data_IF_027029270794
#
_entry.id   IF_027029270794
#
_cell.length_a   1.000
_cell.length_b   1.000
_cell.length_c   1.000
_cell.angle_alpha   90.00
_cell.angle_beta   90.00
_cell.angle_gamma   90.00
#
_symmetry.space_group_name_H-M   'P 1'
#
loop_
_entity.id
_entity.type
_entity.pdbx_description
1 polymer ?
#
# COMPACT_ATOMS: atom_id res chain seq x y z
N UNK A 1 -12.55 20.80 -7.78
CA UNK A 1 -11.65 20.75 -9.47
C UNK A 1 -10.63 19.60 -8.54
N UNK A 2 -10.58 18.53 -9.26
CA UNK A 2 -9.30 17.55 -9.18
C UNK A 2 -7.89 18.39 -10.28
N UNK A 3 -6.86 18.67 -9.37
CA UNK A 3 -5.87 19.08 -10.13
C UNK A 3 -5.10 17.69 -11.82
N UNK A 4 -4.95 18.61 -12.61
CA UNK A 4 -4.40 17.89 -13.44
C UNK A 4 -3.30 16.63 -13.49
N UNK A 5 -2.65 17.51 -12.28
CA UNK A 5 -0.99 16.62 -11.75
C UNK A 5 -1.71 15.48 -11.03
N UNK A 6 -2.96 15.34 -10.36
CA UNK A 6 -3.24 14.46 -9.43
C UNK A 6 -3.65 13.36 -10.31
N UNK A 7 -4.68 13.96 -11.43
CA UNK A 7 -5.12 12.59 -12.40
C UNK A 7 -3.67 11.59 -12.94
N UNK A 8 -2.81 12.70 -13.21
CA UNK A 8 -1.61 12.00 -14.23
C UNK A 8 -1.10 11.26 -13.07
N UNK A 9 -0.66 11.45 -12.04
CA UNK A 9 0.21 11.03 -10.60
C UNK A 9 -1.09 9.41 -10.52
N UNK A 10 -2.07 9.68 -10.74
CA UNK A 10 -3.21 8.37 -10.44
C UNK A 10 -2.93 7.29 -11.69
N UNK A 11 -3.47 8.01 -12.89
CA UNK A 11 -3.36 7.07 -14.28
C UNK A 11 -1.62 6.46 -14.25
N UNK A 12 -0.90 6.96 -13.61
CA UNK A 12 0.41 6.57 -13.75
C UNK A 12 0.65 5.37 -12.94
N UNK A 13 0.16 5.63 -11.39
CA UNK A 13 0.18 3.99 -10.84
C UNK A 13 -0.93 3.25 -11.28
N UNK A 14 -1.99 3.73 -11.63
CA UNK A 14 -3.57 2.68 -12.00
C UNK A 14 -2.41 1.53 -13.34
N UNK A 15 -2.24 2.56 -14.33
CA UNK A 15 -1.05 2.21 -15.39
C UNK A 15 0.00 0.92 -15.04
N UNK A 16 0.82 1.60 -13.82
CA UNK A 16 2.24 0.69 -13.87
C UNK A 16 1.28 -0.59 -12.80
N UNK A 17 -0.08 -0.55 -11.96
CA UNK A 17 -0.24 -1.76 -11.38
C UNK A 17 -1.21 -2.61 -12.01
N UNK A 18 -1.81 -2.13 -13.51
CA UNK A 18 -2.37 -3.41 -14.30
C UNK A 18 -1.10 -3.72 -15.38
N UNK A 19 -0.16 -3.36 -15.51
CA UNK A 19 0.83 -3.94 -15.96
C UNK A 19 1.49 -4.99 -15.09
N UNK A 20 2.09 -4.78 -13.82
CA UNK A 20 2.70 -5.83 -13.12
C UNK A 20 1.55 -7.11 -12.62
N UNK A 21 0.01 -6.11 -13.10
CA UNK A 21 -0.75 -7.49 -12.60
C UNK A 21 -0.98 -8.40 -13.98
N UNK A 22 -0.74 -8.29 -14.65
CA UNK A 22 -0.58 -8.95 -16.29
C UNK A 22 0.37 -9.65 -16.27
N UNK A 23 1.65 -9.14 -15.66
CA UNK A 23 2.83 -9.82 -15.81
C UNK A 23 2.95 -11.01 -14.49
N UNK A 24 1.92 -10.51 -13.54
CA UNK A 24 1.90 -11.68 -12.37
C UNK A 24 0.85 -13.02 -13.43
N UNK A 25 -0.39 -12.70 -13.68
CA UNK A 25 -1.39 -13.31 -14.96
C UNK A 25 -0.20 -13.84 -15.61
N UNK A 26 1.01 -13.60 -16.37
CA UNK A 26 1.48 -14.66 -17.39
C UNK A 26 2.53 -15.87 -16.55
N UNK A 27 2.57 -15.44 -15.52
CA UNK A 27 3.81 -16.63 -14.87
C UNK A 27 4.91 -15.98 -14.00
N UNK A 28 4.75 -15.11 -14.43
CA UNK A 28 5.88 -13.77 -13.69
C UNK A 28 5.64 -13.88 -12.22
N UNK A 29 6.21 -14.30 -11.65
CA UNK A 29 5.93 -13.76 -9.75
C UNK A 29 6.51 -13.26 -9.14
N UNK A 30 5.79 -11.88 -9.25
CA UNK A 30 6.30 -10.11 -8.74
C UNK A 30 6.09 -10.18 -6.61
N UNK A 31 5.20 -11.18 -6.25
CA UNK A 31 5.09 -10.60 -5.10
C UNK A 31 6.01 -11.29 -4.42
N UNK A 32 5.94 -9.91 -3.15
CA UNK A 32 7.35 -10.96 -1.80
C UNK A 32 7.04 -11.45 -1.40
N UNK A 33 8.10 -12.75 -1.22
CA UNK A 33 8.17 -14.10 -0.77
C UNK A 33 8.71 -14.02 0.31
N UNK A 34 8.97 -14.86 1.47
CA UNK A 34 9.43 -14.95 2.50
C UNK A 34 11.37 -15.19 2.06
N UNK A 35 11.46 -15.84 1.16
CA UNK A 35 12.82 -16.76 0.46
C UNK A 35 13.04 -15.20 -0.34
N UNK A 36 12.58 -14.32 -0.38
CA UNK A 36 13.17 -13.10 -1.05
C UNK A 36 14.74 -12.39 -1.18
N UNK A 37 14.80 -13.01 0.09
CA UNK A 37 16.47 -12.29 0.50
C UNK A 37 17.26 -13.31 -0.05
N UNK A 38 16.76 -14.97 -0.13
CA UNK A 38 17.99 -15.84 -0.09
C UNK A 38 17.68 -16.27 -1.52
N UNK A 39 17.08 -15.83 -2.27
CA UNK A 39 16.37 -16.40 -3.94
C UNK A 39 17.50 -14.96 -4.19
N UNK A 40 17.79 -13.75 -3.98
CA UNK A 40 18.51 -12.78 -4.45
C UNK A 40 17.27 -11.93 -5.03
N UNK A 41 16.08 -11.98 -5.33
CA UNK A 41 15.00 -11.74 -6.02
C UNK A 41 14.69 -10.11 -5.40
N UNK A 42 15.54 -9.04 -5.28
CA UNK A 42 15.70 -7.69 -4.70
C UNK A 42 14.48 -6.90 -5.15
N UNK A 43 14.47 -7.09 -6.82
CA UNK A 43 13.04 -6.18 -7.03
C UNK A 43 11.69 -6.65 -6.08
N UNK A 44 11.71 -7.89 -5.85
CA UNK A 44 10.32 -8.17 -5.13
C UNK A 44 10.37 -7.32 -4.08
N UNK A 45 11.16 -6.40 -3.11
CA UNK A 45 10.50 -5.58 -2.10
C UNK A 45 9.92 -4.51 -2.89
N UNK A 46 10.01 -4.50 -3.75
CA UNK A 46 8.94 -3.15 -4.64
C UNK A 46 8.03 -3.54 -5.58
N UNK A 47 8.12 -4.86 -6.18
CA UNK A 47 7.43 -5.05 -6.75
C UNK A 47 6.33 -6.54 -6.41
N UNK A 48 5.87 -6.70 -5.13
CA UNK A 48 5.39 -7.00 -4.48
C UNK A 48 4.11 -6.03 -3.57
N UNK A 49 4.60 -4.56 -4.06
CA UNK A 49 3.38 -3.33 -3.70
C UNK A 49 2.83 -3.31 -5.09
N UNK A 50 2.82 -3.57 -6.10
CA UNK A 50 2.65 -3.20 -7.28
C UNK A 50 1.39 -4.25 -7.70
N UNK A 51 1.66 -5.51 -7.24
CA UNK A 51 0.61 -6.77 -7.71
C UNK A 51 0.07 -6.86 -6.72
N UNK A 52 -1.37 -7.52 -7.31
CA UNK A 52 -2.50 -7.77 -5.90
C UNK A 52 -3.02 -8.75 -6.30
N UNK A 53 -3.86 -9.53 -5.18
CA UNK A 53 -4.24 -10.60 -5.18
C UNK A 53 -5.38 -10.84 -6.62
N UNK A 54 -6.22 -10.22 -6.64
CA UNK A 54 -7.24 -10.52 -7.48
C UNK A 54 -7.57 -8.38 -8.28
N UNK A 55 -7.88 -8.49 -9.49
CA UNK A 55 -9.04 -7.18 -9.83
C UNK A 55 -9.11 -6.23 -9.26
N UNK A 56 -10.48 -6.88 -7.96
CA UNK A 56 -10.67 -5.75 -7.36
C UNK A 56 -10.08 -5.86 -5.99
N UNK A 57 -8.87 -6.01 -5.63
CA UNK A 57 -8.00 -5.69 -4.87
C UNK A 57 -7.48 -3.98 -5.37
N UNK A 58 -7.06 -4.44 -6.68
CA UNK A 58 -6.00 -3.32 -7.48
C UNK A 58 -7.06 -2.06 -7.46
N UNK A 59 -8.27 -2.14 -7.67
CA UNK A 59 -9.10 -1.47 -8.01
C UNK A 59 -9.43 -0.56 -6.35
N UNK A 60 -9.96 -1.29 -5.40
CA UNK A 60 -9.71 -0.68 -4.31
C UNK A 60 -8.40 0.10 -4.13
N UNK A 61 -7.40 -0.36 -3.81
CA UNK A 61 -5.80 0.36 -3.68
C UNK A 61 -6.04 1.49 -4.10
N UNK A 62 -6.32 1.36 -6.17
CA UNK A 62 -6.40 2.58 -6.37
C UNK A 62 -7.33 3.98 -6.31
N UNK A 63 -8.62 3.25 -5.98
CA UNK A 63 -9.66 4.22 -4.98
C UNK A 63 -8.71 5.02 -3.30
N UNK A 64 -8.39 3.99 -2.79
CA UNK A 64 -7.56 4.54 -1.78
C UNK A 64 -6.78 5.56 -2.02
N UNK A 65 -5.46 5.35 -2.79
CA UNK A 65 -4.18 6.50 -3.39
C UNK A 65 -5.39 7.30 -4.02
N UNK A 66 -6.62 7.41 -4.85
CA UNK A 66 -7.04 8.20 -5.49
C UNK A 66 -7.51 9.36 -3.82
N UNK A 67 -8.15 8.63 -2.91
CA UNK A 67 -8.58 9.45 -2.14
C UNK A 67 -6.99 9.97 -1.02
N UNK A 68 -6.55 9.38 -0.86
CA UNK A 68 -5.14 10.00 -0.15
C UNK A 68 -4.57 11.47 -1.08
N UNK A 69 -4.45 11.21 -2.11
CA UNK A 69 -4.14 12.18 -3.24
C UNK A 69 -5.20 13.23 -3.15
N UNK A 70 -6.52 13.45 -3.08
CA UNK A 70 -7.01 14.59 -2.94
C UNK A 70 -7.06 14.65 -1.32
N UNK A 71 -6.98 14.30 -0.65
CA UNK A 71 -7.54 14.99 0.75
C UNK A 71 -5.94 15.67 0.89
N UNK A 72 -4.33 14.86 0.88
CA UNK A 72 -3.38 15.57 0.87
C UNK A 72 -2.44 15.78 -0.91
N UNK A 73 -2.82 17.34 -1.20
CA UNK A 73 -2.10 17.83 -2.18
C UNK A 73 -0.58 18.21 -2.00
N UNK A 74 -0.59 17.52 -1.03
CA UNK A 74 1.42 17.74 -0.69
C UNK A 74 2.01 17.08 -1.37
N UNK A 75 0.78 15.80 -1.86
CA UNK A 75 1.86 14.35 -2.86
C UNK A 75 1.46 15.05 -4.11
N UNK A 76 0.96 16.17 -4.89
CA UNK A 76 1.42 16.60 -5.98
C UNK A 76 2.59 17.16 -6.68
N UNK A 77 3.95 17.09 -5.55
CA UNK A 77 4.85 17.26 -5.40
C UNK A 77 5.40 15.35 -5.83
N UNK A 78 5.70 15.03 -6.95
CA UNK A 78 6.24 14.09 -7.13
C UNK A 78 7.64 13.52 -6.48
N UNK A 79 8.25 13.82 -6.11
CA UNK A 79 9.90 13.48 -5.52
C UNK A 79 9.48 13.27 -3.85
N UNK A 80 8.19 14.23 -3.50
CA UNK A 80 7.47 13.53 -2.29
C UNK A 80 6.85 12.51 -2.05
N UNK A 81 6.20 12.56 -3.03
CA UNK A 81 5.28 11.20 -3.36
C UNK A 81 6.19 9.99 -3.53
N UNK A 82 6.95 10.13 -4.64
CA UNK A 82 7.95 8.96 -5.17
C UNK A 82 8.43 8.36 -3.80
N UNK A 83 9.17 9.48 -3.19
CA UNK A 83 10.08 9.45 -1.91
C UNK A 83 9.32 8.79 -0.86
N UNK A 84 8.25 8.81 -0.50
CA UNK A 84 7.12 8.42 0.87
C UNK A 84 7.06 6.86 -0.22
N UNK A 85 6.53 6.90 -1.33
CA UNK A 85 6.09 5.32 -1.40
C UNK A 85 7.51 4.26 -1.86
N UNK A 86 9.02 4.89 -1.86
CA UNK A 86 10.03 4.23 -2.25
C UNK A 86 10.20 3.71 -0.51
N UNK A 87 10.05 4.57 0.60
CA UNK A 87 10.63 4.38 1.68
C UNK A 87 9.50 3.73 2.49
N UNK A 88 7.92 3.89 2.30
CA UNK A 88 6.91 2.98 2.95
C UNK A 88 7.14 1.20 2.31
N UNK A 89 7.71 1.22 1.09
CA UNK A 89 7.34 -0.24 0.26
C UNK A 89 8.93 -0.86 0.68
N UNK A 90 9.98 -0.07 1.10
CA UNK A 90 10.99 -1.07 1.86
C UNK A 90 11.20 -1.25 3.07
N UNK A 91 10.18 -0.43 3.58
CA UNK A 91 10.29 -0.19 4.82
C UNK A 91 9.55 -1.63 5.30
N UNK A 92 8.45 -1.71 4.58
CA UNK A 92 7.18 -2.65 4.70
C UNK A 92 7.53 -4.18 4.61
N UNK A 93 8.28 -3.91 3.35
CA UNK A 93 9.08 -5.04 2.67
C UNK A 93 10.13 -5.76 3.61
N UNK A 94 10.90 -5.00 4.28
CA UNK A 94 12.09 -5.92 5.46
C UNK A 94 11.52 -5.77 6.69
N UNK A 95 10.24 -4.84 6.63
CA UNK A 95 9.31 -5.60 8.43
C UNK A 95 9.41 -6.85 7.93
N UNK A 96 8.33 -7.00 7.04
CA UNK A 96 7.17 -8.46 6.64
C UNK A 96 8.56 -9.30 7.29
N UNK A 97 9.91 -9.46 6.78
CA UNK A 97 10.75 -10.31 5.94
C UNK A 97 11.56 -10.58 7.21
N UNK A 98 11.61 -9.39 7.96
CA UNK A 98 12.79 -9.80 9.46
C UNK A 98 11.67 -9.89 10.65
N UNK A 99 10.67 -9.33 10.87
CA UNK A 99 9.21 -9.30 11.83
C UNK A 99 8.41 -10.35 11.96
N UNK A 100 8.08 -10.88 10.64
CA UNK A 100 6.61 -11.44 10.31
C UNK A 100 7.16 -12.42 9.67
N UNK A 101 8.30 -13.18 9.26
CA UNK A 101 8.92 -14.42 8.40
C UNK A 101 7.76 -15.80 8.27
N UNK A 102 7.02 -15.82 8.89
CA UNK A 102 6.11 -16.69 9.28
C UNK A 102 4.24 -16.30 7.85
N UNK A 103 4.84 -15.02 7.70
CA UNK A 103 3.79 -14.75 6.62
C UNK A 103 4.93 -14.93 5.00
N UNK A 104 4.01 -15.80 4.63
CA UNK A 104 5.05 -16.94 3.30
C UNK A 104 4.88 -15.84 1.88
N UNK A 105 4.49 -15.50 1.40
CA UNK A 105 4.08 -14.03 0.60
C UNK A 105 3.28 -12.71 1.09
N UNK A 106 3.33 -11.71 0.19
CA UNK A 106 3.03 -10.18 0.53
C UNK A 106 2.57 -9.93 -0.88
N UNK A 107 1.37 -9.19 -1.15
CA UNK A 107 0.95 -8.75 -2.82
C UNK A 107 -0.22 -7.38 -2.04
N UNK A 108 0.06 -6.03 -2.55
CA UNK A 108 -0.68 -5.12 -2.28
C UNK A 108 -0.10 -4.25 -1.97
N UNK A 109 -0.74 -2.83 -2.27
CA UNK A 109 -0.50 -1.55 -2.20
C UNK A 109 -0.83 -0.32 -1.11
N UNK A 110 -1.83 -1.52 -0.15
CA UNK A 110 -2.63 -0.94 0.80
C UNK A 110 -1.61 -0.51 1.70
N UNK A 111 -0.52 -0.89 2.56
CA UNK A 111 0.31 -0.87 3.35
C UNK A 111 1.33 0.50 2.94
N UNK A 112 1.39 0.60 2.06
CA UNK A 112 1.95 2.01 1.66
C UNK A 112 0.70 3.19 1.58
N UNK A 113 -0.20 2.71 1.17
CA UNK A 113 -1.62 3.88 1.09
C UNK A 113 -1.34 3.91 2.84
N UNK A 114 -1.30 3.23 3.76
CA UNK A 114 -1.43 3.60 5.56
C UNK A 114 -0.21 4.54 5.68
N UNK A 115 1.46 4.38 4.92
CA UNK A 115 2.19 5.32 5.27
C UNK A 115 1.79 6.61 4.59
N UNK A 116 1.38 6.64 3.52
CA UNK A 116 0.85 7.86 2.57
C UNK A 116 -0.39 8.80 3.62
N UNK A 117 -1.05 7.79 4.16
CA UNK A 117 -2.22 8.48 4.81
C UNK A 117 -1.66 9.04 6.48
N UNK A 118 -1.16 8.53 7.08
CA UNK A 118 -0.11 8.75 8.02
C UNK A 118 0.52 10.11 7.44
N UNK A 119 1.46 9.69 6.80
CA UNK A 119 2.66 10.59 6.62
C UNK A 119 1.68 12.34 6.11
N UNK A 120 1.15 12.16 5.76
CA UNK A 120 0.07 13.07 4.93
C UNK A 120 -0.97 14.24 6.17
N UNK A 121 -1.56 12.78 6.89
CA UNK A 121 -2.20 13.59 8.32
C UNK A 121 -1.16 14.01 8.93
N UNK A 122 0.31 13.75 9.81
CA UNK A 122 1.15 14.17 9.71
C UNK A 122 1.47 15.62 9.66
N UNK A 123 1.70 16.09 7.90
CA UNK A 123 1.89 17.03 7.49
C UNK A 123 1.37 18.32 7.55
N UNK A 124 -0.36 17.97 7.42
CA UNK A 124 -1.49 18.66 7.91
C UNK A 124 -2.15 18.15 9.33
N UNK A 125 -1.08 18.06 10.12
CA UNK A 125 -1.87 18.00 11.65
C UNK A 125 -2.45 19.19 12.04
N UNK A 126 -2.43 20.20 11.80
CA UNK A 126 -3.16 21.71 12.20
C UNK A 126 -4.77 21.49 11.83
N UNK A 127 -4.97 20.85 10.43
CA UNK A 127 -6.64 20.66 10.04
C UNK A 127 -7.00 19.62 10.69
N UNK A 128 -8.37 20.16 11.40
CA UNK A 128 -8.84 19.03 12.34
C UNK A 128 -9.21 17.78 11.29
N UNK A 129 -8.95 17.40 10.07
CA UNK A 129 -9.34 16.34 9.75
C UNK A 129 -8.81 15.32 9.59
N UNK A 130 -7.25 16.19 9.50
CA UNK A 130 -5.88 15.24 9.42
C UNK A 130 -5.94 14.46 11.08
N UNK A 131 -6.49 15.29 12.23
CA UNK A 131 -6.82 14.73 13.35
C UNK A 131 -7.64 13.68 13.22
N UNK A 132 -8.66 13.76 12.92
CA UNK A 132 -10.29 12.59 12.62
C UNK A 132 -9.18 11.30 11.90
N UNK A 133 -8.50 11.81 10.61
CA UNK A 133 -8.10 10.45 10.02
C UNK A 133 -7.09 9.78 10.89
N UNK A 134 -6.14 10.58 11.66
CA UNK A 134 -4.94 9.95 12.78
C UNK A 134 -5.82 9.08 13.69
N UNK A 135 -6.87 9.49 14.13
CA UNK A 135 -7.34 8.37 15.33
C UNK A 135 -8.37 7.50 14.37
N UNK A 136 -8.93 7.78 13.22
CA UNK A 136 -9.40 6.44 12.26
C UNK A 136 -8.23 5.46 11.63
N UNK A 137 -7.38 5.99 11.56
CA UNK A 137 -6.15 4.96 11.10
C UNK A 137 -5.73 4.37 12.26
N UNK A 138 -5.82 4.19 13.41
CA UNK A 138 -4.84 4.16 14.53
C UNK A 138 -5.83 2.94 14.95
N UNK A 139 -7.55 3.61 14.59
CA UNK A 139 -8.14 2.38 15.40
C UNK A 139 -8.51 1.57 14.04
N UNK A 140 -8.43 1.80 12.97
CA UNK A 140 -8.50 0.77 11.88
C UNK A 140 -7.24 -0.26 12.23
N UNK A 141 -6.18 0.01 12.23
CA UNK A 141 -5.11 -0.94 12.60
C UNK A 141 -4.89 -1.43 13.99
N UNK A 142 -5.29 -0.72 14.85
CA UNK A 142 -5.83 -1.53 16.25
C UNK A 142 -7.11 -2.60 16.20
N UNK A 143 -8.05 -2.39 15.49
CA UNK A 143 -8.70 -3.40 15.32
C UNK A 143 -8.51 -4.56 14.49
N UNK A 144 -7.71 -4.24 13.39
CA UNK A 144 -7.11 -5.58 12.18
C UNK A 144 -6.03 -6.36 13.28
N UNK A 145 -5.41 -5.84 14.12
CA UNK A 145 -4.30 -6.21 15.17
C UNK A 145 -4.72 -7.04 16.09
N UNK A 146 -6.21 -6.40 16.72
CA UNK A 146 -6.99 -7.36 17.48
C UNK A 146 -7.88 -8.51 17.08
N UNK A 147 -8.35 -8.20 15.72
CA UNK A 147 -8.71 -9.60 15.34
C UNK A 147 -8.29 -10.31 14.35
N UNK A 148 -7.05 -10.00 14.23
CA UNK A 148 -5.92 -11.47 14.27
C UNK A 148 -6.01 -11.53 12.03
N UNK A 149 -6.44 -9.44 11.79
CA UNK A 149 -6.70 -9.32 10.62
C UNK A 149 -8.32 -9.52 9.39
N UNK A 150 -8.73 -9.62 10.80
CA UNK A 150 -10.60 -9.53 9.81
C UNK A 150 -10.66 -8.22 9.13
N UNK A 151 -11.15 -8.43 7.81
CA UNK A 151 -11.86 -6.76 7.52
C UNK A 151 -12.94 -7.33 6.62
N UNK A 152 -13.84 -6.33 6.43
CA UNK A 152 -14.67 -6.06 5.40
C UNK A 152 -13.92 -6.65 3.82
N UNK A 153 -12.58 -6.18 3.66
CA UNK A 153 -11.59 -6.30 2.22
C UNK A 153 -12.14 -7.51 2.14
N UNK A 154 -11.43 -8.47 2.68
CA UNK A 154 -11.34 -10.07 2.59
C UNK A 154 -12.23 -10.87 1.64
N UNK A 155 -13.22 -10.56 2.18
CA UNK A 155 -14.16 -11.14 0.68
C UNK A 155 -13.61 -11.00 -0.43
N UNK A 156 -13.30 -9.28 -0.84
CA UNK A 156 -13.43 -8.88 -2.31
C UNK A 156 -11.87 -9.23 -2.72
N UNK A 157 -10.79 -9.48 -1.64
CA UNK A 157 -9.93 -9.67 -2.31
C UNK A 157 -9.46 -10.81 -2.56
N UNK A 158 -10.25 -11.85 -2.01
CA UNK A 158 -10.09 -13.21 -1.95
C UNK A 158 -8.81 -13.93 -1.42
N UNK A 159 -8.23 -13.14 -0.31
CA UNK A 159 -7.11 -13.95 0.22
C UNK A 159 -7.15 -12.89 1.84
N UNK A 160 -6.38 -13.71 2.83
CA UNK A 160 -6.49 -12.71 3.88
C UNK A 160 -5.93 -11.44 3.77
N UNK A 161 -6.40 -10.56 4.69
CA UNK A 161 -5.34 -9.17 5.08
C UNK A 161 -4.29 -9.49 5.61
N UNK A 162 -2.90 -9.31 4.98
CA UNK A 162 -1.96 -9.15 6.23
C UNK A 162 -1.40 -7.76 6.80
N UNK A 163 -2.54 -7.34 7.66
CA UNK A 163 -2.57 -6.66 8.15
C UNK A 163 -1.18 -5.92 9.08
N UNK A 164 -0.19 -6.77 9.03
CA UNK A 164 1.35 -6.47 9.61
C UNK A 164 1.74 -5.31 8.02
N UNK A 165 1.33 -5.35 7.34
CA UNK A 165 1.75 -4.73 6.06
C UNK A 165 1.14 -3.22 6.69
N UNK A 166 0.04 -3.01 6.98
CA UNK A 166 -0.61 -2.15 7.47
C UNK A 166 0.05 -1.50 8.84
N UNK A 167 0.48 -2.02 9.41
CA UNK A 167 1.18 -1.85 10.74
C UNK A 167 2.33 -0.82 10.49
N UNK A 168 3.22 -1.67 9.47
CA UNK A 168 4.26 -1.03 9.17
C UNK A 168 4.06 0.12 8.59
N UNK A 169 3.21 0.36 7.59
CA UNK A 169 2.47 2.00 6.87
C UNK A 169 2.38 2.73 8.11
#
# INVERSE_FOLDING_TARGET
MIRARTLVLLLLFVTVFAIAQLLQQSGIDLRLLSTTLDDQAWHRLLTGHLVHTNWPHMVMNSAALLITLLLFPVYGKARLLGGCVLWDALFISLGLLLLFPQIGWYAGFSGVVHGLLMTGALLAFREPVSKILLVLLVAKVGWEVWTGGESLSTEFIEAPVIFEAHLLG
#
